data_IF_352769223140
#
_entry.id   IF_352769223140
#
_cell.length_a   1.000
_cell.length_b   1.000
_cell.length_c   1.000
_cell.angle_alpha   90.00
_cell.angle_beta   90.00
_cell.angle_gamma   90.00
#
_symmetry.space_group_name_H-M   'P 1'
#
loop_
_entity.id
_entity.type
_entity.pdbx_description
1 polymer ?
#
# COMPACT_ATOMS: atom_id res chain seq x y z
N UNK A 1 -10.12 -10.74 3.18
CA UNK A 1 -8.76 -10.25 3.18
C UNK A 1 -8.24 -8.50 3.72
N UNK A 2 -9.36 -8.26 4.87
CA UNK A 2 -8.59 -7.00 5.32
C UNK A 2 -6.98 -7.48 5.74
N UNK A 3 -6.70 -5.84 5.16
CA UNK A 3 -4.97 -5.65 6.58
C UNK A 3 -5.73 -5.39 7.31
N UNK A 4 -6.11 -6.29 8.32
CA UNK A 4 -6.44 -6.03 9.55
C UNK A 4 -5.27 -6.27 10.09
N UNK A 5 -4.67 -4.94 10.60
CA UNK A 5 -3.95 -4.43 11.58
C UNK A 5 -3.92 -6.01 13.00
N UNK A 6 -5.06 -6.49 13.27
CA UNK A 6 -5.44 -7.61 13.53
C UNK A 6 -4.50 -8.65 13.68
N UNK A 7 -4.10 -9.16 12.46
CA UNK A 7 -2.27 -10.33 12.91
C UNK A 7 -1.22 -9.42 12.55
N UNK A 8 -0.20 -10.19 13.10
CA UNK A 8 1.11 -10.20 13.88
C UNK A 8 1.76 -9.60 12.04
N UNK A 9 1.62 -10.92 11.43
CA UNK A 9 1.81 -10.90 9.84
C UNK A 9 1.06 -10.06 8.88
N UNK A 10 0.09 -8.92 9.39
CA UNK A 10 -0.61 -7.76 8.60
C UNK A 10 -0.02 -6.78 8.97
N UNK A 11 0.10 -6.67 10.04
CA UNK A 11 1.22 -5.67 11.06
C UNK A 11 2.85 -5.15 10.29
N UNK A 12 3.61 -6.74 9.86
CA UNK A 12 4.59 -6.75 9.60
C UNK A 12 4.41 -6.21 8.27
N UNK A 13 3.94 -6.91 7.06
CA UNK A 13 3.42 -6.74 5.98
C UNK A 13 3.49 -5.24 5.83
N UNK A 14 2.64 -4.22 6.63
CA UNK A 14 2.55 -2.60 6.38
C UNK A 14 3.64 -1.94 6.74
N UNK A 15 4.37 -2.20 8.20
CA UNK A 15 5.68 -2.10 8.28
C UNK A 15 6.39 -1.82 7.07
N UNK A 16 7.02 -3.09 6.43
CA UNK A 16 7.56 -3.08 5.34
C UNK A 16 7.05 -2.35 3.88
N UNK A 17 6.19 -1.82 3.82
CA UNK A 17 5.13 -1.42 2.63
C UNK A 17 5.52 0.43 3.00
N UNK A 18 5.60 0.47 4.66
CA UNK A 18 5.68 1.92 4.34
C UNK A 18 7.57 2.17 4.51
N UNK A 19 7.79 1.58 5.20
CA UNK A 19 9.52 1.26 5.12
C UNK A 19 10.02 2.09 2.89
N UNK A 20 9.19 1.23 2.43
CA UNK A 20 9.37 1.13 0.75
C UNK A 20 8.98 2.58 0.61
N UNK A 21 7.76 3.60 1.09
CA UNK A 21 7.17 4.66 1.06
C UNK A 21 7.80 5.91 1.93
N UNK A 22 9.03 5.25 2.30
CA UNK A 22 10.02 6.41 3.22
C UNK A 22 11.18 6.34 2.77
N UNK A 23 11.74 4.92 1.68
CA UNK A 23 12.92 4.97 1.06
C UNK A 23 12.19 6.34 -0.21
N UNK A 24 11.38 5.76 -1.11
CA UNK A 24 10.97 7.11 -2.51
C UNK A 24 10.98 8.15 -1.84
N UNK A 25 10.58 8.86 -0.79
CA UNK A 25 10.47 9.83 0.18
C UNK A 25 12.10 10.62 -0.09
N UNK A 26 12.98 9.61 0.78
CA UNK A 26 14.25 9.89 0.72
C UNK A 26 15.20 10.11 -0.62
N UNK A 27 14.52 9.68 -1.33
CA UNK A 27 15.74 9.37 -2.80
C UNK A 27 14.99 10.17 -3.84
N UNK A 28 13.70 10.39 -3.99
CA UNK A 28 13.01 11.25 -4.97
C UNK A 28 11.93 12.11 -4.64
N UNK A 29 12.57 12.80 -5.17
CA UNK A 29 11.54 14.19 -4.95
C UNK A 29 10.36 14.55 -5.68
N UNK A 30 9.55 13.47 -5.16
CA UNK A 30 7.86 13.41 -5.80
C UNK A 30 6.39 14.28 -4.74
N UNK A 31 5.61 14.57 -5.65
CA UNK A 31 4.73 15.10 -4.69
C UNK A 31 3.70 14.15 -4.30
N UNK A 32 3.30 13.28 -4.88
CA UNK A 32 2.79 11.80 -4.32
C UNK A 32 3.71 10.59 -5.17
N UNK A 33 3.08 9.50 -5.10
CA UNK A 33 2.98 8.10 -5.65
C UNK A 33 2.10 6.97 -5.21
N UNK A 34 2.38 6.04 -6.21
CA UNK A 34 1.60 4.95 -5.91
C UNK A 34 2.18 3.55 -5.56
N UNK A 35 1.85 3.22 -4.61
CA UNK A 35 1.87 1.60 -4.78
C UNK A 35 0.88 0.49 -4.69
N UNK A 36 1.13 -0.60 -5.37
CA UNK A 36 -0.43 -1.60 -5.33
C UNK A 36 0.42 -2.77 -4.40
N UNK A 37 -0.70 -3.30 -3.70
CA UNK A 37 -0.67 -4.37 -2.57
C UNK A 37 -1.23 -5.32 -3.02
N UNK A 38 -0.94 -6.15 -3.58
CA UNK A 38 -1.36 -7.35 -4.22
C UNK A 38 -1.10 -8.54 -3.31
N UNK A 39 -2.44 -9.41 -3.01
CA UNK A 39 -2.49 -10.43 -2.08
C UNK A 39 -3.43 -11.79 -2.63
N UNK A 40 -3.05 -12.18 -3.36
CA UNK A 40 -3.61 -13.69 -3.78
C UNK A 40 -4.54 -12.90 -5.51
N UNK A 41 -5.61 -12.82 -5.30
CA UNK A 41 -6.70 -12.48 -6.03
C UNK A 41 -7.13 -11.12 -6.38
N UNK A 42 -6.70 -10.35 -4.77
CA UNK A 42 -6.89 -8.72 -4.12
C UNK A 42 -5.86 -8.07 -4.48
N UNK A 43 -6.31 -6.83 -5.26
CA UNK A 43 -5.23 -5.43 -4.94
C UNK A 43 -5.89 -4.32 -4.11
N UNK A 44 -4.70 -3.36 -3.66
CA UNK A 44 -5.36 -2.07 -3.51
C UNK A 44 -3.91 -1.23 -4.05
N UNK A 45 -4.92 0.13 -3.98
CA UNK A 45 -4.03 1.30 -4.86
C UNK A 45 -3.88 1.83 -3.02
N UNK A 46 -2.31 2.12 -3.08
CA UNK A 46 -2.15 3.23 -2.09
C UNK A 46 -1.55 4.03 -2.55
N UNK A 47 -1.76 5.51 -2.67
CA UNK A 47 -1.80 7.09 -3.05
C UNK A 47 -1.19 7.36 -1.88
N UNK A 48 0.69 7.72 -1.71
CA UNK A 48 0.81 8.66 -0.91
C UNK A 48 0.83 10.12 -1.01
N UNK A 49 1.05 10.58 -0.29
CA UNK A 49 1.08 12.38 -0.23
C UNK A 49 2.38 12.45 1.26
N UNK A 50 2.70 13.89 1.06
CA UNK A 50 3.57 14.48 2.71
C UNK A 50 2.30 14.57 3.17
N UNK A 51 0.97 14.24 3.72
CA UNK A 51 0.32 14.27 4.59
C UNK A 51 0.16 12.79 5.34
N UNK A 52 0.26 11.91 3.97
CA UNK A 52 -0.19 10.51 4.80
C UNK A 52 -0.01 9.44 3.38
N UNK A 53 -0.99 8.19 3.74
CA UNK A 53 -1.90 7.34 2.49
C UNK A 53 -2.82 7.38 2.54
N UNK A 54 -3.58 7.47 1.41
CA UNK A 54 -5.26 6.89 1.02
C UNK A 54 -4.73 5.82 0.80
N UNK A 55 -5.78 4.45 0.91
CA UNK A 55 -6.07 2.96 0.46
C UNK A 55 -7.37 3.29 0.23
N UNK A 56 -7.15 2.63 -1.44
CA UNK A 56 -8.78 1.57 -1.77
C UNK A 56 -9.13 0.60 -0.84
N UNK A 57 -10.61 0.90 -1.59
CA UNK A 57 -11.12 -0.67 -1.01
C UNK A 57 -10.15 -2.07 -1.86
N UNK A 58 -10.16 -3.17 -0.92
CA UNK A 58 -9.79 -4.50 -1.69
C UNK A 58 -10.58 -4.61 -2.98
N UNK A 59 -9.63 -4.44 -4.34
CA UNK A 59 -10.81 -5.22 -5.36
C UNK A 59 -10.12 -6.67 -6.09
N UNK A 60 -10.73 -6.99 -6.76
CA UNK A 60 -10.53 -8.50 -7.39
C UNK A 60 -9.75 -7.63 -9.39
N UNK A 61 -8.11 -8.12 -9.05
CA UNK A 61 -7.63 -7.00 -10.55
C UNK A 61 -8.00 -7.92 -11.57
N UNK A 62 -7.70 -9.22 -11.44
CA UNK A 62 -7.59 -10.14 -12.56
C UNK A 62 -9.61 -10.20 -13.15
N UNK A 63 -10.30 -9.82 -12.30
CA UNK A 63 -11.57 -9.60 -13.06
C UNK A 63 -11.78 -7.87 -13.27
N UNK A 64 -11.35 -7.24 -12.95
CA UNK A 64 -11.24 -5.33 -12.56
C UNK A 64 -10.37 -4.83 -13.88
N UNK A 65 -10.15 -4.70 -15.23
CA UNK A 65 -9.38 -4.34 -15.59
C UNK A 65 -9.10 -3.06 -15.24
#
# INVERSE_FOLDING_TARGET
YALERDSESGTRTCAQISDYARLMWHHQNRTFFFQILVIKDFARLLRYDRAGVIVSEAFRYQKTP
#
